data_IF_584136170848
#
_entry.id   IF_584136170848
#
_cell.length_a   1.000
_cell.length_b   1.000
_cell.length_c   1.000
_cell.angle_alpha   90.00
_cell.angle_beta   90.00
_cell.angle_gamma   90.00
#
_symmetry.space_group_name_H-M   'P 1'
#
loop_
_entity.id
_entity.type
_entity.pdbx_description
1 polymer ?
#
# COMPACT_ATOMS: atom_id res chain seq x y z
N UNK A 1 29.17 14.38 -6.00
CA UNK A 1 30.03 12.65 -6.52
C UNK A 1 29.03 11.77 -6.20
N UNK A 2 27.70 11.74 -6.85
CA UNK A 2 26.53 11.11 -6.75
C UNK A 2 25.57 10.56 -7.50
N UNK A 3 25.84 10.77 -9.07
CA UNK A 3 25.44 10.92 -9.81
C UNK A 3 25.90 9.74 -11.15
N UNK A 4 27.36 9.20 -10.66
CA UNK A 4 28.22 8.37 -11.13
C UNK A 4 27.30 7.36 -11.24
N UNK A 5 27.01 6.39 -9.77
CA UNK A 5 26.15 5.34 -9.40
C UNK A 5 24.76 5.23 -10.23
N UNK A 6 24.39 6.06 -10.09
CA UNK A 6 22.70 5.87 -10.74
C UNK A 6 22.44 5.65 -12.30
N UNK A 7 24.06 6.17 -12.88
CA UNK A 7 24.07 5.69 -13.98
C UNK A 7 24.65 4.32 -14.91
N UNK A 8 24.96 3.23 -13.65
CA UNK A 8 25.78 2.54 -13.84
C UNK A 8 24.36 1.40 -13.37
N UNK A 9 23.41 1.97 -12.82
CA UNK A 9 22.26 1.40 -12.59
C UNK A 9 21.15 1.14 -13.77
N UNK A 10 21.43 2.29 -14.52
CA UNK A 10 20.32 2.26 -15.63
C UNK A 10 20.74 1.39 -16.83
N UNK A 11 22.07 1.18 -17.36
CA UNK A 11 22.67 0.06 -18.32
C UNK A 11 22.88 -1.14 -18.08
N UNK A 12 22.60 -1.79 -17.11
CA UNK A 12 22.54 -3.29 -16.38
C UNK A 12 20.43 -3.79 -16.55
N UNK A 13 19.96 -2.40 -16.54
CA UNK A 13 18.63 -2.64 -16.40
C UNK A 13 18.42 -4.05 -18.01
N UNK A 14 18.69 -4.72 -18.47
CA UNK A 14 18.63 -5.21 -19.88
C UNK A 14 18.63 -6.45 -19.16
N UNK A 15 19.09 -6.49 -18.36
CA UNK A 15 19.73 -8.34 -18.16
C UNK A 15 18.96 -8.09 -16.15
N UNK A 16 17.48 -8.02 -16.34
CA UNK A 16 16.88 -8.06 -15.38
C UNK A 16 17.14 -9.72 -14.66
N UNK A 17 17.82 -10.22 -13.59
CA UNK A 17 17.86 -11.50 -13.54
C UNK A 17 17.05 -11.77 -12.01
N UNK A 18 16.64 -13.11 -11.56
CA UNK A 18 16.16 -13.41 -10.47
C UNK A 18 16.31 -12.80 -9.39
N UNK A 19 18.06 -12.98 -9.18
CA UNK A 19 18.55 -11.74 -7.75
C UNK A 19 18.22 -10.66 -7.98
N UNK A 20 18.20 -9.76 -9.03
CA UNK A 20 17.94 -8.30 -9.26
C UNK A 20 16.19 -8.27 -8.61
N UNK A 21 15.55 -9.49 -9.01
CA UNK A 21 14.53 -8.93 -8.68
C UNK A 21 13.88 -9.31 -7.41
N UNK A 22 14.62 -10.10 -6.54
CA UNK A 22 14.26 -10.52 -5.16
C UNK A 22 15.11 -9.54 -4.01
N UNK A 23 16.05 -8.89 -4.99
CA UNK A 23 16.56 -7.59 -4.03
C UNK A 23 15.79 -6.35 -4.11
N UNK A 24 15.02 -6.05 -5.53
CA UNK A 24 13.90 -4.72 -5.59
C UNK A 24 12.84 -5.44 -4.81
N UNK A 25 12.80 -6.54 -4.64
CA UNK A 25 11.51 -6.72 -3.53
C UNK A 25 12.11 -6.69 -2.16
N UNK A 26 12.43 -7.28 -1.54
CA UNK A 26 14.00 -6.89 -0.26
C UNK A 26 13.59 -5.37 -0.20
N UNK A 27 14.34 -4.70 -1.35
CA UNK A 27 14.02 -3.28 -0.77
C UNK A 27 12.07 -2.40 -0.79
N UNK A 28 11.49 -2.83 -1.26
CA UNK A 28 10.00 -2.72 -1.37
C UNK A 28 9.23 -2.91 0.04
N UNK A 29 10.07 -3.98 0.76
CA UNK A 29 9.76 -4.62 1.97
C UNK A 29 10.36 -3.61 2.80
N UNK A 30 11.67 -3.48 3.05
CA UNK A 30 12.56 -2.46 3.83
C UNK A 30 11.75 -0.97 4.26
N UNK A 31 11.38 -0.33 2.43
CA UNK A 31 10.88 0.35 2.50
C UNK A 31 9.21 0.71 3.31
N UNK A 32 8.28 0.01 3.12
CA UNK A 32 7.10 -0.21 4.16
C UNK A 32 7.77 -0.22 5.70
N UNK A 33 8.26 -1.58 5.84
CA UNK A 33 8.69 -1.51 7.07
C UNK A 33 9.31 -0.31 7.62
N UNK A 34 10.40 0.58 7.48
CA UNK A 34 11.39 1.43 8.03
C UNK A 34 9.85 2.67 8.11
N UNK A 35 9.34 3.24 6.73
CA UNK A 35 8.02 4.04 6.80
C UNK A 35 7.10 3.71 8.22
N UNK A 36 6.84 2.48 8.25
CA UNK A 36 6.01 2.34 9.53
C UNK A 36 6.11 2.18 10.51
N UNK A 37 7.52 1.74 11.23
CA UNK A 37 8.16 2.00 12.11
C UNK A 37 8.00 3.58 12.53
N UNK A 38 8.89 4.27 11.42
CA UNK A 38 8.89 5.69 11.70
C UNK A 38 7.78 6.13 12.55
N UNK A 39 6.84 5.75 11.32
CA UNK A 39 4.99 6.31 11.84
C UNK A 39 5.32 6.13 13.13
N UNK A 40 4.87 4.95 13.64
CA UNK A 40 4.63 4.43 15.15
C UNK A 40 5.38 5.43 16.14
N UNK A 41 6.94 5.76 15.54
CA UNK A 41 7.80 6.26 16.69
C UNK A 41 7.29 7.53 16.94
N UNK A 42 6.92 8.39 15.36
CA UNK A 42 6.52 9.99 15.96
C UNK A 42 5.17 10.02 15.88
N UNK A 43 4.18 9.30 15.87
CA UNK A 43 2.54 9.15 16.28
C UNK A 43 2.68 9.60 17.65
N UNK A 44 2.17 11.20 18.13
CA UNK A 44 1.95 11.29 19.48
C UNK A 44 0.16 10.30 19.82
N UNK A 45 -0.23 9.12 20.53
CA UNK A 45 -0.97 8.44 20.62
C UNK A 45 -2.08 9.84 21.44
N UNK A 46 -1.92 10.43 22.13
CA UNK A 46 -2.79 11.53 22.37
C UNK A 46 -3.37 12.42 21.68
N UNK A 47 -2.63 12.87 20.30
CA UNK A 47 -3.42 14.07 19.23
C UNK A 47 -4.73 13.89 18.83
N UNK A 48 -5.71 14.88 19.29
CA UNK A 48 -6.93 14.52 18.96
C UNK A 48 -7.07 14.27 17.71
N UNK A 49 -6.21 14.81 16.55
CA UNK A 49 -6.72 14.26 15.47
C UNK A 49 -6.37 12.68 14.74
N UNK A 50 -5.24 12.37 15.45
CA UNK A 50 -5.55 10.93 15.28
C UNK A 50 -6.44 9.78 16.21
N UNK A 51 -6.78 10.73 17.00
CA UNK A 51 -7.79 10.18 17.89
C UNK A 51 -9.23 10.22 17.10
N UNK A 52 -9.50 11.14 16.78
CA UNK A 52 -10.69 11.53 15.75
C UNK A 52 -10.62 11.11 14.39
N UNK A 53 -9.39 10.45 13.81
CA UNK A 53 -8.98 10.00 12.74
C UNK A 53 -9.62 8.06 13.01
N UNK A 54 -8.96 7.42 14.12
CA UNK A 54 -9.11 6.28 14.54
C UNK A 54 -10.53 6.25 14.89
N UNK A 55 -11.05 6.90 15.56
CA UNK A 55 -12.48 7.23 15.37
C UNK A 55 -13.28 6.67 14.34
N UNK A 56 -13.10 7.99 13.33
CA UNK A 56 -14.20 7.57 11.85
C UNK A 56 -13.77 6.16 11.49
N UNK A 57 -12.32 5.87 11.39
CA UNK A 57 -12.01 4.57 10.73
C UNK A 57 -12.81 3.52 11.27
N UNK A 58 -13.05 3.14 12.34
CA UNK A 58 -13.32 2.56 13.11
C UNK A 58 -15.09 2.47 13.30
N UNK A 59 -15.76 3.49 13.52
CA UNK A 59 -17.04 3.60 12.83
C UNK A 59 -17.76 3.44 11.30
N UNK A 60 -16.29 3.68 10.39
CA UNK A 60 -16.50 3.42 9.03
C UNK A 60 -15.76 1.56 9.09
N UNK A 61 -15.84 0.89 9.66
CA UNK A 61 -15.18 -0.45 9.66
C UNK A 61 -14.55 -0.77 8.90
N UNK A 62 -13.85 0.30 8.79
CA UNK A 62 -12.43 0.14 8.19
C UNK A 62 -11.49 -0.68 8.17
N UNK A 63 -11.56 -1.71 8.18
CA UNK A 63 -10.24 -2.93 8.63
C UNK A 63 -9.16 -2.66 7.72
N UNK A 64 -7.88 -2.66 8.18
CA UNK A 64 -6.95 -2.82 7.47
C UNK A 64 -6.70 -3.96 6.74
N UNK A 65 -5.93 -3.94 5.29
CA UNK A 65 -6.11 -5.16 4.53
C UNK A 65 -4.86 -6.51 5.36
N UNK A 66 -5.36 -7.25 4.91
CA UNK A 66 -4.92 -8.78 5.59
C UNK A 66 -2.98 -8.78 5.29
N UNK A 67 -2.69 -8.36 4.42
CA UNK A 67 -1.56 -8.39 3.87
C UNK A 67 -1.22 -7.00 3.79
N UNK A 68 -0.04 -6.21 4.15
CA UNK A 68 0.62 -5.17 3.93
C UNK A 68 0.82 -4.96 2.26
N UNK A 69 0.15 -3.66 1.84
CA UNK A 69 0.26 -3.30 0.28
C UNK A 69 1.47 -2.89 -0.05
N UNK A 70 2.62 -3.50 -0.50
CA UNK A 70 3.64 -2.47 -0.98
C UNK A 70 4.06 -1.89 -2.02
N UNK A 71 4.46 -0.50 -2.04
CA UNK A 71 4.79 0.02 -3.38
C UNK A 71 5.38 -0.89 -3.79
N UNK A 72 5.87 -0.98 -5.07
CA UNK A 72 7.23 -1.44 -5.98
C UNK A 72 8.36 0.16 -6.05
N UNK A 73 8.96 0.37 -5.14
CA UNK A 73 9.27 1.63 -4.44
C UNK A 73 10.99 1.28 -5.42
N UNK A 74 11.35 0.18 -5.53
CA UNK A 74 12.69 -0.09 -6.20
C UNK A 74 12.56 -0.28 -7.54
N UNK A 75 13.89 0.31 -8.29
CA UNK A 75 13.98 0.66 -9.70
C UNK A 75 13.90 -0.66 -10.44
N UNK A 76 13.41 -0.96 -11.52
CA UNK A 76 12.78 -2.32 -12.24
C UNK A 76 12.96 -1.57 -13.59
N UNK A 77 13.16 -2.99 -14.77
CA UNK A 77 13.03 -2.47 -16.12
C UNK A 77 11.58 -1.83 -16.48
N UNK A 78 11.40 -0.99 -17.11
CA UNK A 78 9.99 -0.50 -17.07
C UNK A 78 8.99 -1.08 -17.55
N UNK A 79 8.93 -2.11 -18.22
CA UNK A 79 7.40 -3.22 -18.78
C UNK A 79 7.50 -3.98 -17.38
N UNK A 80 8.12 -4.41 -16.50
CA UNK A 80 7.69 -4.66 -15.04
C UNK A 80 7.43 -3.73 -14.33
N UNK A 81 8.19 -2.54 -14.17
CA UNK A 81 7.53 -1.62 -13.31
C UNK A 81 6.09 -1.27 -13.34
N UNK A 82 5.51 -1.20 -14.93
CA UNK A 82 4.67 -0.29 -14.73
C UNK A 82 3.45 -1.55 -14.21
N UNK A 83 4.09 -3.15 -14.87
CA UNK A 83 2.84 -4.10 -14.29
C UNK A 83 2.68 -4.41 -12.82
N UNK A 84 3.44 -4.07 -12.10
CA UNK A 84 3.73 -3.67 -10.45
C UNK A 84 2.88 -2.76 -10.23
N UNK A 85 3.29 -1.30 -10.74
CA UNK A 85 2.39 -0.14 -10.14
C UNK A 85 0.45 -0.45 -10.47
N UNK A 86 0.07 -0.54 -11.69
CA UNK A 86 -0.98 -1.30 -11.87
C UNK A 86 -1.59 -2.11 -11.15
N UNK A 87 -0.83 -3.36 -10.27
CA UNK A 87 -1.08 -4.26 -9.40
C UNK A 87 -1.20 -3.54 -8.00
N UNK A 88 -0.29 -2.82 -7.93
CA UNK A 88 -0.90 -1.91 -6.60
C UNK A 88 -1.80 -0.73 -6.37
N UNK A 89 -2.06 -0.11 -7.30
CA UNK A 89 -3.43 0.62 -7.46
C UNK A 89 -4.42 -0.46 -7.32
N UNK A 90 -4.71 -1.42 -8.03
CA UNK A 90 -5.82 -2.45 -8.16
C UNK A 90 -5.98 -2.72 -6.36
N UNK A 91 -5.24 -3.00 -5.58
CA UNK A 91 -5.04 -3.62 -4.52
C UNK A 91 -5.51 -2.65 -3.53
N UNK A 92 -4.80 -1.35 -3.70
CA UNK A 92 -5.16 -0.26 -3.01
C UNK A 92 -6.64 0.41 -3.49
N UNK A 93 -7.25 0.32 -4.69
CA UNK A 93 -8.40 0.17 -5.06
C UNK A 93 -9.26 -0.38 -4.36
N UNK A 94 -8.90 -1.58 -4.09
CA UNK A 94 -9.98 -2.99 -4.12
C UNK A 94 -9.97 -2.67 -2.49
N UNK A 95 -9.23 -2.69 -1.78
CA UNK A 95 -8.86 -2.58 -0.49
C UNK A 95 -9.60 -1.54 0.39
N UNK A 96 -9.71 0.19 -0.41
CA UNK A 96 -10.32 1.42 0.10
C UNK A 96 -11.75 0.70 -0.33
N UNK A 97 -12.27 0.21 -1.27
CA UNK A 97 -13.62 -0.09 -1.98
C UNK A 97 -14.30 -1.31 -1.24
N UNK A 98 -13.82 -2.19 -0.19
CA UNK A 98 -13.88 -3.16 0.45
C UNK A 98 -14.41 -2.81 1.62
N UNK A 99 -14.26 -1.47 2.26
CA UNK A 99 -15.29 -0.98 3.15
C UNK A 99 -16.90 -0.81 3.26
N UNK A 100 -17.16 -2.07 3.20
CA UNK A 100 -18.87 -2.97 3.75
C UNK A 100 -19.65 -1.64 3.79
N UNK A 101 -20.26 -1.15 3.33
CA UNK A 101 -22.40 -0.48 3.25
C UNK A 101 -22.23 -1.61 4.00
N UNK A 102 -22.60 -1.64 5.26
CA UNK A 102 -23.46 -2.32 6.43
C UNK A 102 -24.87 -2.34 5.53
N UNK A 103 -25.66 -2.89 5.04
CA UNK A 103 -26.77 -2.71 4.77
C UNK A 103 -27.59 -2.30 5.37
N UNK A 104 -28.48 -0.56 5.62
CA UNK A 104 -29.38 -0.17 6.85
C UNK A 104 -30.38 -1.31 6.90
N UNK A 105 -30.84 -0.99 7.90
CA UNK A 105 -32.22 -2.13 8.92
C UNK A 105 -33.47 -1.67 7.53
N UNK A 106 -33.08 -0.65 7.14
CA UNK A 106 -34.69 -0.09 5.70
C UNK A 106 -34.57 -1.07 4.66
N UNK A 107 -32.84 -0.66 4.27
CA UNK A 107 -32.60 -1.43 2.77
C UNK A 107 -33.18 -2.71 2.90
N UNK A 108 -33.00 -3.23 4.07
CA UNK A 108 -33.18 -4.95 4.43
C UNK A 108 -34.82 -5.06 4.33
N UNK A 109 -35.12 -4.67 5.04
CA UNK A 109 -36.49 -4.21 5.02
C UNK A 109 -37.46 -4.13 3.89
N UNK A 110 -36.69 -3.19 2.98
CA UNK A 110 -37.38 -3.29 1.35
C UNK A 110 -37.06 -3.99 0.55
N UNK A 111 -35.97 -5.05 0.89
CA UNK A 111 -35.79 -5.99 0.15
C UNK A 111 -36.56 -7.56 0.90
N UNK A 112 -37.37 -7.50 1.39
CA UNK A 112 -37.91 -8.10 2.20
C UNK A 112 -39.61 -8.40 2.48
N UNK A 113 -40.29 -7.05 1.53
CA UNK A 113 -41.78 -6.93 0.97
C UNK A 113 -41.56 -7.20 -0.22
N UNK A 114 -42.69 -8.40 -1.08
CA UNK A 114 -43.65 -8.22 -0.70
C UNK A 114 -44.50 -6.70 -0.37
#
# INVERSE_FOLDING_TARGET
MWHVDLGALVDGLQDWSLTDENIARLVDREDYWLNSEYAQWTTDPNDPEVVADRERRRRAGVKPPPVPLLRPVARRPRRQQVELEEAFIERVTSAGAQVSRKASLSELRAARGK
#
